data_IF_409062006833
#
_entry.id   IF_409062006833
#
_cell.length_a   1.000
_cell.length_b   1.000
_cell.length_c   1.000
_cell.angle_alpha   90.00
_cell.angle_beta   90.00
_cell.angle_gamma   90.00
#
_symmetry.space_group_name_H-M   'P 1'
#
loop_
_entity.id
_entity.type
_entity.pdbx_description
1 polymer ?
#
# COMPACT_ATOMS: atom_id res chain seq x y z
N UNK A 1 7.57 -13.11 6.63
CA UNK A 1 7.64 -14.24 5.26
C UNK A 1 6.95 -13.44 4.46
N UNK A 2 7.60 -13.79 2.89
CA UNK A 2 6.97 -12.98 2.01
C UNK A 2 6.11 -13.80 1.02
N UNK A 3 4.34 -13.44 0.76
CA UNK A 3 3.88 -14.34 0.11
C UNK A 3 4.12 -14.46 -0.93
N UNK A 4 4.16 -15.34 -1.85
CA UNK A 4 4.14 -15.34 -3.31
C UNK A 4 2.82 -14.30 -3.73
N UNK A 5 3.89 -14.07 -5.07
CA UNK A 5 3.34 -13.22 -6.35
C UNK A 5 1.60 -13.81 -6.55
N UNK A 6 0.37 -13.65 -6.56
CA UNK A 6 -0.95 -13.47 -6.65
C UNK A 6 -1.79 -14.34 -5.12
N UNK A 7 -1.18 -14.09 -4.29
CA UNK A 7 -1.74 -13.87 -2.95
C UNK A 7 -2.42 -13.04 -2.74
N UNK A 8 -3.95 -13.36 -2.49
CA UNK A 8 -4.81 -12.35 -2.15
C UNK A 8 -4.28 -11.36 -1.11
N UNK A 9 -4.77 -10.46 -0.92
CA UNK A 9 -4.63 -9.45 0.07
C UNK A 9 -6.27 -8.78 0.49
N UNK A 10 -6.13 -7.96 1.84
CA UNK A 10 -7.49 -7.22 2.27
C UNK A 10 -6.99 -6.56 2.55
N UNK A 11 -7.07 -5.01 2.28
CA UNK A 11 -6.43 -3.40 2.89
C UNK A 11 -7.50 -3.14 3.43
N UNK A 12 -7.59 -2.30 4.84
CA UNK A 12 -8.43 -1.67 5.89
C UNK A 12 -7.71 -1.20 6.49
N UNK A 13 -9.44 -0.07 7.20
CA UNK A 13 -8.81 0.76 8.39
C UNK A 13 -7.95 1.90 7.94
N UNK A 14 -7.48 2.33 8.98
CA UNK A 14 -7.10 3.93 8.90
C UNK A 14 -6.53 4.62 10.34
N UNK A 15 -6.04 5.33 10.67
CA UNK A 15 -5.83 5.95 11.76
C UNK A 15 -7.75 6.78 12.05
N UNK A 16 -8.32 7.37 11.10
CA UNK A 16 -9.63 7.42 11.15
C UNK A 16 -10.43 6.25 11.23
N UNK A 17 -11.91 6.69 11.99
CA UNK A 17 -12.66 5.69 11.97
C UNK A 17 -13.52 5.41 10.70
N UNK A 18 -13.28 6.27 10.55
CA UNK A 18 -14.00 6.04 8.55
C UNK A 18 -12.72 6.68 8.27
N UNK A 19 -12.14 6.13 7.56
CA UNK A 19 -10.59 6.10 6.32
C UNK A 19 -11.26 6.57 5.03
N UNK A 20 -11.41 8.21 4.87
CA UNK A 20 -11.68 8.75 3.71
C UNK A 20 -10.79 8.31 2.28
N UNK A 21 -9.70 7.18 2.20
CA UNK A 21 -8.58 6.87 1.52
C UNK A 21 -9.15 5.59 1.46
N UNK A 22 -10.15 5.13 1.62
CA UNK A 22 -10.68 4.19 1.09
C UNK A 22 -12.18 4.21 -0.11
N UNK A 23 -11.99 5.52 -0.08
CA UNK A 23 -13.29 6.26 -1.04
C UNK A 23 -14.68 5.31 -0.62
N UNK A 24 -14.88 5.42 0.77
CA UNK A 24 -16.19 4.88 1.13
C UNK A 24 -16.56 3.67 1.58
N UNK A 25 -15.39 2.85 1.10
CA UNK A 25 -15.60 1.60 1.27
C UNK A 25 -15.24 0.61 2.85
N UNK A 26 -15.47 -0.07 3.31
CA UNK A 26 -15.00 -0.40 4.12
C UNK A 26 -13.33 -0.98 4.33
N UNK A 27 -13.19 -2.04 3.20
CA UNK A 27 -11.99 -1.91 2.80
C UNK A 27 -11.79 -2.33 0.96
N UNK A 28 -10.24 -2.79 0.71
CA UNK A 28 -10.03 -2.82 -0.89
C UNK A 28 -9.24 -4.06 -0.48
N UNK A 29 -9.71 -4.71 -1.99
CA UNK A 29 -9.27 -6.28 -2.41
C UNK A 29 -7.94 -6.08 -3.24
N UNK A 30 -7.26 -6.96 -3.34
CA UNK A 30 -6.59 -7.21 -4.56
C UNK A 30 -5.36 -8.35 -4.17
N UNK A 31 -4.28 -8.26 -5.08
CA UNK A 31 -3.28 -9.58 -5.38
C UNK A 31 -1.96 -8.89 -5.11
N UNK A 32 -1.05 -9.70 -4.50
CA UNK A 32 0.65 -9.39 -4.20
C UNK A 32 0.88 -9.56 -6.05
N UNK A 33 1.05 -8.48 -6.28
CA UNK A 33 2.14 -8.02 -7.62
C UNK A 33 3.40 -8.71 -7.29
N UNK A 34 3.91 -7.83 -6.82
CA UNK A 34 5.95 -7.87 -6.76
C UNK A 34 5.97 -7.73 -5.48
N UNK A 35 7.41 -7.88 -4.94
CA UNK A 35 8.36 -6.96 -3.79
C UNK A 35 9.62 -6.21 -4.45
N UNK A 36 9.69 -4.87 -4.25
CA UNK A 36 10.02 -4.12 -4.33
C UNK A 36 11.12 -3.62 -3.27
N UNK A 37 12.36 -2.85 -3.63
CA UNK A 37 12.90 -2.25 -2.40
C UNK A 37 12.32 -1.53 -1.58
N UNK A 38 12.14 -1.75 -0.80
CA UNK A 38 11.31 -0.58 0.75
C UNK A 38 12.07 0.32 1.04
N UNK A 39 11.53 1.37 1.86
CA UNK A 39 12.04 2.67 2.49
C UNK A 39 12.90 2.21 3.62
N UNK A 40 13.18 1.09 4.25
CA UNK A 40 13.37 0.70 5.05
C UNK A 40 14.29 -0.68 5.10
N UNK A 41 14.94 -1.66 5.85
CA UNK A 41 15.29 -3.24 5.61
C UNK A 41 14.79 -4.18 5.15
N UNK A 42 12.90 -3.66 4.87
CA UNK A 42 12.31 -4.85 4.42
C UNK A 42 12.11 -4.61 3.42
N UNK A 43 11.57 -5.15 2.37
CA UNK A 43 10.53 -4.96 1.08
C UNK A 43 9.79 -4.70 1.30
N UNK A 44 9.18 -3.55 0.14
CA UNK A 44 7.68 -3.12 0.05
C UNK A 44 7.14 -4.26 -0.69
N UNK A 45 5.20 -4.65 -0.35
CA UNK A 45 4.81 -4.88 -0.74
C UNK A 45 3.98 -4.60 -2.01
N UNK A 46 3.76 -4.69 -3.42
CA UNK A 46 3.23 -3.93 -4.40
C UNK A 46 1.82 -5.11 -4.70
N UNK A 47 0.48 -4.51 -4.39
CA UNK A 47 -0.34 -4.92 -4.50
C UNK A 47 -1.30 -4.29 -5.75
N UNK A 48 -1.92 -5.21 -6.68
CA UNK A 48 -2.96 -4.69 -7.75
C UNK A 48 -3.88 -5.05 -7.00
N UNK A 49 -4.69 -3.78 -7.07
CA UNK A 49 -6.28 -4.16 -6.21
C UNK A 49 -7.34 -4.35 -7.89
N UNK A 50 -8.06 -5.39 -6.75
CA UNK A 50 -9.25 -5.43 -7.99
C UNK A 50 -10.46 -4.52 -8.85
N UNK A 51 -10.37 -3.60 -8.08
CA UNK A 51 -10.71 -2.41 -8.41
C UNK A 51 -10.00 -1.10 -8.82
N UNK A 52 -10.50 0.21 -9.53
CA UNK A 52 -9.68 1.36 -8.67
C UNK A 52 -10.21 2.37 -7.59
N UNK A 53 -8.73 2.50 -6.85
CA UNK A 53 -9.62 3.51 -5.99
C UNK A 53 -8.89 5.05 -6.36
N UNK A 54 -9.56 5.91 -5.69
CA UNK A 54 -9.44 7.15 -5.81
C UNK A 54 -9.31 7.52 -4.45
N UNK A 55 -8.15 8.65 -3.70
CA UNK A 55 -7.71 9.05 -2.56
C UNK A 55 -7.14 10.05 -2.79
N UNK A 56 -7.55 11.07 -1.45
CA UNK A 56 -6.13 12.22 -1.47
C UNK A 56 -5.32 11.92 -0.87
N UNK A 57 -3.85 11.88 -1.22
CA UNK A 57 -2.89 11.44 -0.16
C UNK A 57 -1.85 13.00 -0.68
N UNK A 58 -0.48 12.44 0.32
CA UNK A 58 0.35 13.75 0.23
C UNK A 58 1.67 12.77 -0.47
N UNK A 59 2.07 13.89 -1.96
CA UNK A 59 2.67 13.80 -3.06
C UNK A 59 4.03 14.69 -2.85
N UNK A 60 5.39 14.43 -2.04
CA UNK A 60 6.21 15.14 -1.58
C UNK A 60 5.64 16.42 -0.85
N UNK A 61 4.97 16.36 -0.22
CA UNK A 61 4.55 17.59 0.61
C UNK A 61 3.68 18.42 0.18
N UNK A 62 2.59 18.00 -1.43
CA UNK A 62 1.38 18.61 -1.26
C UNK A 62 0.48 17.33 -1.27
N UNK A 63 -0.78 17.83 -0.91
CA UNK A 63 -2.07 17.12 -1.02
C UNK A 63 -2.67 17.23 -2.55
N UNK A 64 -2.35 15.79 -3.20
CA UNK A 64 -3.07 15.60 -4.51
C UNK A 64 -4.14 14.48 -4.12
N UNK A 65 -5.28 14.40 -4.80
CA UNK A 65 -5.99 13.52 -5.54
C UNK A 65 -5.45 12.48 -6.37
N UNK A 66 -5.29 11.00 -5.96
CA UNK A 66 -5.23 10.07 -7.10
C UNK A 66 -6.33 8.95 -7.31
N UNK A 67 -6.15 8.78 -8.62
CA UNK A 67 -6.49 7.38 -8.97
C UNK A 67 -5.64 6.30 -9.74
N UNK A 68 -5.93 5.15 -9.17
CA UNK A 68 -5.27 4.24 -9.54
C UNK A 68 -5.87 2.69 -9.27
N UNK A 69 -5.27 1.62 -9.88
CA UNK A 69 -5.07 0.50 -9.01
C UNK A 69 -4.14 -0.39 -8.42
N UNK A 70 -2.41 0.19 -7.83
CA UNK A 70 -1.49 -0.18 -7.32
C UNK A 70 -1.90 0.46 -6.50
N UNK A 71 -1.42 -0.38 -5.37
CA UNK A 71 -0.74 0.18 -4.01
C UNK A 71 0.58 -0.13 -3.48
N UNK A 72 1.29 0.46 -3.08
CA UNK A 72 2.72 -0.24 -2.04
C UNK A 72 2.22 0.24 -0.79
N UNK A 73 2.50 -1.07 0.18
CA UNK A 73 2.48 -1.21 1.45
C UNK A 73 3.94 -1.55 2.18
N UNK A 74 4.43 -0.83 2.63
CA UNK A 74 5.62 -0.21 3.55
C UNK A 74 5.19 -0.91 5.31
N UNK A 75 6.02 -1.41 5.90
CA UNK A 75 6.23 -1.85 6.82
C UNK A 75 6.73 -0.40 7.52
N UNK A 76 5.90 -0.24 9.36
CA UNK A 76 6.02 1.32 9.73
C UNK A 76 7.54 1.47 10.49
N UNK A 77 7.83 0.27 11.12
CA UNK A 77 8.71 0.05 12.02
C UNK A 77 9.67 -0.76 11.89
N UNK A 78 11.01 -0.53 12.39
CA UNK A 78 12.19 -0.78 12.00
C UNK A 78 12.32 -2.53 13.00
N UNK A 79 12.78 -3.21 12.27
CA UNK A 79 12.70 -4.49 12.33
C UNK A 79 11.45 -5.59 12.38
N UNK A 80 10.19 -4.63 12.06
CA UNK A 80 9.31 -5.42 11.85
C UNK A 80 8.93 -6.58 10.99
N UNK A 81 9.01 -7.61 10.22
CA UNK A 81 8.64 -8.39 9.79
C UNK A 81 7.35 -8.10 9.16
N UNK A 82 6.84 -9.09 7.59
CA UNK A 82 6.03 -9.67 7.12
C UNK A 82 5.47 -10.87 7.87
N UNK A 83 3.80 -10.12 8.33
CA UNK A 83 3.29 -11.61 9.11
C UNK A 83 1.96 -11.83 8.04
N UNK A 84 1.21 -12.54 8.43
CA UNK A 84 -0.02 -12.88 7.63
C UNK A 84 -1.29 -11.58 7.92
N UNK A 85 -1.07 -10.70 8.89
CA UNK A 85 -1.34 -9.65 9.05
C UNK A 85 -0.76 -8.77 10.00
N UNK A 86 -1.04 -7.45 9.65
CA UNK A 86 -0.53 -6.28 10.20
C UNK A 86 -0.62 -5.06 9.72
N UNK A 87 0.36 -4.12 10.30
CA UNK A 87 -0.08 -2.28 10.22
C UNK A 87 1.32 -2.38 9.03
N UNK A 88 0.24 -1.62 7.87
CA UNK A 88 1.77 -0.74 6.88
C UNK A 88 0.85 0.82 6.43
N UNK A 89 1.74 1.82 6.13
CA UNK A 89 1.43 2.71 5.30
C UNK A 89 1.18 2.35 3.78
N UNK A 90 0.40 3.24 3.19
CA UNK A 90 -0.53 2.95 1.54
C UNK A 90 0.22 4.05 0.66
N UNK A 91 0.98 3.78 -0.26
CA UNK A 91 1.08 4.77 -1.05
C UNK A 91 0.40 3.93 -2.69
N UNK A 92 -0.70 5.13 -3.19
CA UNK A 92 -1.54 4.93 -4.11
C UNK A 92 -0.70 5.01 -5.15
N UNK A 93 -0.81 4.66 -6.49
CA UNK A 93 0.26 4.60 -7.37
C UNK A 93 -0.91 4.70 -8.37
N UNK A 94 -0.96 5.79 -9.61
CA UNK A 94 -1.77 5.23 -11.17
C UNK A 94 -0.92 4.99 -12.21
N UNK A 95 0.19 3.96 -11.80
CA UNK A 95 0.48 3.44 -12.46
C UNK A 95 1.49 2.15 -11.54
N UNK A 96 1.72 1.25 -12.57
CA UNK A 96 2.87 -0.02 -11.99
C UNK A 96 4.33 0.53 -11.30
N UNK A 97 4.93 0.63 -9.95
CA UNK A 97 5.67 1.16 -9.32
C UNK A 97 6.88 0.27 -9.92
N UNK A 98 8.30 1.06 -10.13
CA UNK A 98 9.27 0.74 -10.72
C UNK A 98 10.16 -0.40 -9.39
N UNK A 99 11.10 -1.42 -9.85
CA UNK A 99 11.93 -1.92 -9.17
C UNK A 99 13.09 -0.86 -8.74
N UNK A 100 12.68 -0.48 -8.00
CA UNK A 100 13.36 0.27 -7.18
C UNK A 100 13.43 1.07 -5.46
N UNK A 101 14.08 1.66 -4.77
CA UNK A 101 14.05 2.85 -3.80
C UNK A 101 12.95 3.54 -4.63
N UNK A 102 12.39 3.87 -3.23
CA UNK A 102 11.25 4.94 -3.09
C UNK A 102 11.96 6.57 -4.18
N UNK A 103 12.85 6.77 -3.22
CA UNK A 103 13.83 8.08 -3.59
C UNK A 103 13.98 8.10 -5.18
N UNK A 104 14.15 7.15 -5.92
CA UNK A 104 14.58 6.78 -7.03
C UNK A 104 13.58 6.20 -7.95
N UNK A 105 12.10 6.54 -7.97
CA UNK A 105 11.20 5.84 -8.77
C UNK A 105 9.94 6.71 -9.01
N UNK A 106 9.15 7.01 -9.76
CA UNK A 106 7.76 7.96 -9.82
C UNK A 106 7.40 7.18 -8.53
N UNK A 107 6.98 8.58 -7.22
CA UNK A 107 5.73 8.35 -6.49
C UNK A 107 4.52 8.49 -6.72
N UNK A 108 3.73 7.62 -5.69
CA UNK A 108 1.83 7.69 -5.66
C UNK A 108 2.13 8.58 -4.34
N UNK A 109 0.44 8.91 -4.33
CA UNK A 109 0.01 9.48 -3.22
C UNK A 109 0.10 8.67 -2.04
N UNK A 110 0.57 9.29 -0.46
CA UNK A 110 0.86 8.50 0.57
C UNK A 110 -0.96 8.59 0.93
N UNK A 111 -1.79 7.59 1.29
CA UNK A 111 -3.02 8.01 1.51
C UNK A 111 -3.12 7.14 2.70
N UNK A 112 -2.41 6.16 3.83
CA UNK A 112 -2.84 5.90 4.91
C UNK A 112 -1.63 5.58 5.27
N UNK A 113 -0.95 5.70 6.79
CA UNK A 113 -0.13 5.06 7.82
C UNK A 113 -0.19 4.54 8.87
N UNK A 114 -1.59 3.78 9.16
CA UNK A 114 -1.97 2.92 10.21
C UNK A 114 -3.42 2.12 9.60
N UNK A 115 -2.54 1.50 8.01
CA UNK A 115 -3.54 0.80 7.57
C UNK A 115 -3.38 -0.74 7.87
N UNK A 116 -4.51 -1.81 7.91
CA UNK A 116 -4.56 -2.98 8.07
C UNK A 116 -4.39 -3.83 6.86
N UNK A 117 -3.42 -4.59 6.32
CA UNK A 117 -2.95 -5.94 5.66
C UNK A 117 -3.48 -6.94 6.35
N UNK A 118 -4.59 -7.83 5.44
CA UNK A 118 -4.24 -9.87 5.70
C UNK A 118 -4.07 -10.13 4.29
N UNK A 119 -2.63 -11.14 4.29
CA UNK A 119 -2.67 -11.79 3.24
C UNK A 119 -3.47 -13.00 3.14
N UNK A 120 -4.18 -14.12 2.57
CA UNK A 120 -4.65 -15.36 2.18
C UNK A 120 -3.92 -16.15 2.82
N UNK A 121 -4.21 -17.00 3.40
CA UNK A 121 -3.15 -18.12 3.92
C UNK A 121 -3.14 -18.95 3.16
#
# INVERSE_FOLDING_TARGET
MHPPTGTAVTISGGYDFEPQWLGGKQEVEGHVEKWIPGQNTQTACVVRLDEFLTATGDVRGKREQRTGVFVVLELRYVGQEWEHSGTAHVELCDAEPDDRPWSEREVGAWVESHATYAFAG
#
